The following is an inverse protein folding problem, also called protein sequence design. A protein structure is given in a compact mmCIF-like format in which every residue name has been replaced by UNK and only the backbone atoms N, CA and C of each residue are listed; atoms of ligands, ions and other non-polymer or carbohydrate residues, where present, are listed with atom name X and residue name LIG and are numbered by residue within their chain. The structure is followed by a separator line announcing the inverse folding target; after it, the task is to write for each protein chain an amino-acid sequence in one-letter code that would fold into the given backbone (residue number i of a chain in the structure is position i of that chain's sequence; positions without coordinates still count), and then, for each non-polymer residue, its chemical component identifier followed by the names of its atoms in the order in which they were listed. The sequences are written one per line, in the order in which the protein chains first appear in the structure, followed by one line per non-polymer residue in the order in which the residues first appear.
data_IF_178105676595
#
_entry.id   IF_178105676595
#
_cell.length_a   1.000
_cell.length_b   1.000
_cell.length_c   1.000
_cell.angle_alpha   90.00
_cell.angle_beta   90.00
_cell.angle_gamma   90.00
#
_symmetry.space_group_name_H-M   'P 1'
#
loop_
_entity.id
_entity.type
_entity.pdbx_description
1 polymer ?
#
# COMPACT_ATOMS: atom_id res chain seq x y z
N UNK A 1 10.08 -10.65 -4.50
CA UNK A 1 9.88 -12.10 -3.26
C UNK A 1 10.70 -13.30 -3.40
N UNK A 2 11.17 -13.71 -4.62
CA UNK A 2 12.13 -14.60 -4.19
C UNK A 2 13.53 -14.69 -3.93
N UNK A 3 14.40 -13.43 -4.22
CA UNK A 3 15.32 -12.88 -3.22
C UNK A 3 15.47 -12.76 -1.59
N UNK A 4 13.94 -12.32 -0.65
CA UNK A 4 13.93 -12.23 -0.01
C UNK A 4 13.91 -13.29 0.85
N UNK A 5 13.76 -14.96 -0.14
CA UNK A 5 13.15 -16.01 1.01
C UNK A 5 14.73 -16.96 1.03
N UNK A 6 15.56 -16.82 -0.25
CA UNK A 6 17.10 -17.05 -0.34
C UNK A 6 17.73 -16.60 0.59
N UNK A 7 17.49 -14.76 1.11
CA UNK A 7 18.39 -14.47 2.00
C UNK A 7 18.07 -14.64 3.60
N UNK A 8 16.40 -15.58 3.79
CA UNK A 8 15.93 -15.97 4.94
C UNK A 8 15.36 -14.47 5.81
N UNK A 9 14.78 -13.26 4.81
CA UNK A 9 14.41 -12.16 5.52
C UNK A 9 12.69 -12.47 5.09
N UNK A 10 12.53 -13.03 4.46
CA UNK A 10 11.03 -13.34 4.40
C UNK A 10 10.19 -13.20 5.38
N UNK A 11 10.41 -14.14 6.40
CA UNK A 11 9.62 -14.07 7.23
C UNK A 11 9.49 -12.88 8.43
N UNK A 12 10.55 -11.93 8.13
CA UNK A 12 10.36 -10.81 8.90
C UNK A 12 10.55 -9.91 8.42
N UNK A 13 9.90 -9.57 7.12
CA UNK A 13 10.30 -8.29 6.08
C UNK A 13 8.30 -8.03 6.49
N UNK A 14 8.06 -6.66 6.39
CA UNK A 14 6.84 -6.13 6.08
C UNK A 14 7.07 -5.83 4.48
N UNK A 15 6.56 -5.93 3.86
CA UNK A 15 6.25 -5.93 2.25
C UNK A 15 4.74 -5.13 1.75
N UNK A 16 5.28 -3.92 1.62
CA UNK A 16 3.97 -2.71 0.77
C UNK A 16 4.02 -2.73 -0.48
N UNK A 17 2.98 -3.01 -1.39
CA UNK A 17 3.02 -2.73 -3.02
C UNK A 17 1.67 -1.91 -3.35
N UNK A 18 1.85 -0.81 -3.65
CA UNK A 18 0.73 0.53 -3.96
C UNK A 18 1.67 0.94 -5.45
N UNK A 19 0.58 1.92 -5.64
CA UNK A 19 1.02 3.01 -6.85
C UNK A 19 1.16 4.62 -6.21
N UNK A 20 1.38 5.60 -6.68
CA UNK A 20 1.47 7.11 -6.04
C UNK A 20 0.22 7.49 -6.43
N UNK A 21 -0.33 6.98 -7.97
CA UNK A 21 -1.82 7.62 -8.82
C UNK A 21 -2.11 6.09 -9.53
N UNK A 22 -2.80 6.37 -10.28
CA UNK A 22 -3.71 5.63 -11.39
C UNK A 22 -3.52 6.47 -12.74
N UNK A 23 -4.07 6.23 -13.62
CA UNK A 23 -4.22 6.64 -14.88
C UNK A 23 -5.61 7.03 -15.72
N UNK A 24 -5.74 7.73 -16.38
CA UNK A 24 -7.32 8.06 -16.49
C UNK A 24 -7.36 7.01 -18.17
N UNK A 25 -6.74 6.04 -18.41
CA UNK A 25 -6.66 5.13 -19.48
C UNK A 25 -7.85 5.62 -20.83
N UNK A 26 -7.90 6.67 -21.41
CA UNK A 26 -8.88 7.17 -21.88
C UNK A 26 -10.45 7.09 -21.81
N UNK A 27 -10.67 6.50 -19.72
CA UNK A 27 -11.89 6.83 -19.34
C UNK A 27 -12.15 8.38 -19.33
N UNK A 28 -13.41 8.66 -19.50
CA UNK A 28 -14.23 9.83 -19.30
C UNK A 28 -13.81 11.16 -20.61
N UNK A 29 -13.15 10.05 -21.59
CA UNK A 29 -12.04 10.84 -22.81
C UNK A 29 -10.88 11.70 -22.48
N UNK A 30 -10.44 11.43 -21.42
CA UNK A 30 -9.21 11.30 -20.68
C UNK A 30 -7.99 10.77 -20.77
N UNK A 31 -6.86 11.54 -20.75
CA UNK A 31 -5.53 10.66 -21.02
C UNK A 31 -4.70 11.30 -20.39
N UNK A 32 -4.04 10.35 -19.38
CA UNK A 32 -2.48 10.57 -18.50
C UNK A 32 -3.41 10.87 -16.82
N UNK A 33 -3.03 11.84 -16.25
CA UNK A 33 -3.49 12.46 -14.69
C UNK A 33 -3.24 13.78 -14.90
N UNK A 34 -4.53 14.35 -13.85
CA UNK A 34 -4.84 15.49 -13.60
C UNK A 34 -5.27 15.44 -12.18
N UNK A 35 -5.33 16.94 -11.46
CA UNK A 35 -6.50 17.11 -10.53
C UNK A 35 -8.05 16.72 -10.56
N UNK A 36 -8.18 15.80 -11.23
CA UNK A 36 -9.53 15.44 -11.61
C UNK A 36 -9.81 14.36 -10.56
N UNK A 37 -11.06 14.48 -10.09
CA UNK A 37 -11.75 13.25 -8.98
C UNK A 37 -12.81 12.34 -9.20
N UNK A 38 -11.65 11.57 -10.04
CA UNK A 38 -12.09 10.11 -10.89
C UNK A 38 -11.12 8.89 -10.14
N UNK A 39 -11.89 7.60 -9.73
CA UNK A 39 -10.87 6.59 -9.05
C UNK A 39 -10.46 5.96 -9.79
N UNK A 40 -9.89 6.10 -11.14
CA UNK A 40 -9.14 5.79 -12.26
C UNK A 40 -7.71 6.36 -11.85
N UNK A 41 -7.47 7.67 -11.33
CA UNK A 41 -6.40 8.53 -10.42
C UNK A 41 -6.32 8.34 -9.25
N UNK A 42 -7.37 7.78 -8.08
CA UNK A 42 -7.43 7.87 -6.61
C UNK A 42 -7.52 7.09 -5.77
N UNK A 43 -8.02 5.66 -6.55
CA UNK A 43 -8.63 4.33 -6.15
C UNK A 43 -6.83 3.62 -6.63
N UNK A 44 -6.16 3.55 -6.09
CA UNK A 44 -4.67 2.66 -6.03
C UNK A 44 -4.71 1.45 -5.60
N UNK A 45 -3.72 0.42 -5.97
CA UNK A 45 -3.66 -0.80 -4.81
C UNK A 45 -3.01 -0.53 -3.66
N UNK A 46 -3.15 -1.44 -2.72
CA UNK A 46 -2.79 -1.30 -1.52
C UNK A 46 -2.87 -2.91 -0.98
N UNK A 47 -1.68 -3.51 -1.15
CA UNK A 47 -1.42 -4.83 -0.79
C UNK A 47 -0.32 -4.94 0.30
N UNK A 48 -0.77 -6.04 1.55
CA UNK A 48 0.50 -5.63 2.78
C UNK A 48 0.29 -7.16 2.58
N UNK A 49 2.24 -7.74 3.14
CA UNK A 49 2.47 -8.44 3.70
C UNK A 49 3.21 -8.11 5.04
N UNK A 50 2.50 -8.95 6.28
CA UNK A 50 3.29 -8.53 7.36
C UNK A 50 3.60 -10.18 7.80
N UNK A 51 4.76 -9.65 8.62
CA UNK A 51 6.28 -10.52 9.35
C UNK A 51 4.92 -11.61 9.76
N UNK A 52 5.59 -13.11 9.38
CA UNK A 52 5.33 -14.18 10.56
C UNK A 52 4.97 -13.50 11.66
N UNK A 53 3.58 -14.19 12.71
CA UNK A 53 4.12 -13.50 13.96
C UNK A 53 2.45 -12.72 13.89
N UNK A 54 2.76 -11.91 13.36
CA UNK A 54 1.98 -10.70 12.56
C UNK A 54 0.33 -11.45 12.05
N UNK A 55 -0.66 -11.29 13.15
CA UNK A 55 -1.63 -11.71 12.15
C UNK A 55 -2.84 -10.77 11.58
N UNK A 56 -3.52 -10.26 10.60
CA UNK A 56 -4.31 -8.79 10.51
C UNK A 56 -5.51 -9.52 11.06
N UNK A 57 -5.87 -8.47 11.88
CA UNK A 57 -7.54 -8.84 11.99
C UNK A 57 -8.97 -8.82 10.76
N UNK A 58 -8.22 -8.38 9.54
CA UNK A 58 -9.26 -8.67 8.59
C UNK A 58 -8.18 -9.35 7.10
N UNK A 59 -8.60 -9.40 6.28
CA UNK A 59 -8.12 -9.92 4.79
C UNK A 59 -8.13 -8.86 4.10
N UNK A 60 -9.47 -7.71 3.95
CA UNK A 60 -9.68 -7.19 3.03
C UNK A 60 -10.24 -5.91 3.76
N UNK A 61 -9.98 -4.43 3.56
CA UNK A 61 -9.98 -3.15 4.24
C UNK A 61 -10.97 -2.14 3.35
N UNK A 62 -12.23 -2.65 3.37
CA UNK A 62 -13.06 -1.77 2.42
C UNK A 62 -13.19 -0.08 3.33
N UNK A 63 -12.30 -0.37 4.42
CA UNK A 63 -12.62 1.61 5.06
C UNK A 63 -11.91 2.39 3.82
N UNK A 64 -12.28 3.71 3.87
CA UNK A 64 -11.50 4.78 2.99
C UNK A 64 -9.89 4.85 3.82
N UNK A 65 -8.69 4.50 2.91
CA UNK A 65 -7.11 4.82 3.32
C UNK A 65 -6.49 5.39 2.93
N UNK A 66 -5.79 6.07 3.06
CA UNK A 66 -4.90 7.32 2.55
C UNK A 66 -3.50 7.29 1.92
N UNK A 67 -2.76 7.47 1.21
CA UNK A 67 -1.47 7.07 1.09
C UNK A 67 -0.35 7.94 1.82
N UNK A 68 -1.30 9.03 2.05
CA UNK A 68 0.11 10.15 3.00
C UNK A 68 0.04 9.37 4.44
N UNK A 69 -0.78 8.31 5.29
CA UNK A 69 -0.76 7.98 6.28
C UNK A 69 0.18 6.54 6.40
N UNK A 70 0.86 6.16 4.99
CA UNK A 70 1.89 4.85 4.79
C UNK A 70 2.76 4.83 5.28
N UNK A 71 3.76 6.29 5.72
CA UNK A 71 5.11 6.19 6.46
C UNK A 71 4.68 6.70 7.59
N UNK A 72 3.33 6.69 8.79
CA UNK A 72 3.31 6.90 9.76
C UNK A 72 3.00 5.38 10.32
N UNK A 73 2.14 4.49 9.51
CA UNK A 73 1.92 3.31 9.62
C UNK A 73 3.55 1.88 9.92
N UNK A 74 3.90 2.54 8.47
CA UNK A 74 5.62 1.36 8.94
C UNK A 74 6.27 1.73 9.94
N UNK A 75 6.26 3.29 10.29
CA UNK A 75 6.91 3.72 11.46
C UNK A 75 6.70 3.29 12.99
N UNK A 76 5.22 2.74 13.13
CA UNK A 76 4.02 2.56 14.24
C UNK A 76 5.07 1.13 13.96
N UNK A 77 4.70 0.03 12.92
CA UNK A 77 4.79 -1.05 13.16
C UNK A 77 6.12 -1.79 12.99
N UNK A 78 7.42 -0.91 12.89
CA UNK A 78 8.49 -0.97 13.19
C UNK A 78 9.18 -0.71 14.42
N UNK A 79 8.10 -0.40 15.20
CA UNK A 79 8.24 0.43 16.66
C UNK A 79 8.83 1.59 17.09
N UNK A 80 8.41 2.56 15.88
CA UNK A 80 8.97 3.94 16.07
C UNK A 80 7.88 4.54 16.59
N UNK A 81 7.64 5.09 17.59
CA UNK A 81 6.57 5.96 18.54
C UNK A 81 6.51 7.27 17.80
N UNK A 82 5.72 7.55 17.68
CA UNK A 82 5.60 9.14 17.40
C UNK A 82 4.71 9.51 18.74
N UNK A 83 5.78 10.28 19.69
CA UNK A 83 5.37 11.33 20.28
C UNK A 83 4.33 12.09 20.10
#
# INVERSE_FOLDING_TARGET
MEQFRQLGLWDNTIVMFTADHGDMMNAHRMRLKGTLPYNELYRIPLVMKLPAGMTPACRTIDDLVSNERFAATLLRTGGGDRA
#
